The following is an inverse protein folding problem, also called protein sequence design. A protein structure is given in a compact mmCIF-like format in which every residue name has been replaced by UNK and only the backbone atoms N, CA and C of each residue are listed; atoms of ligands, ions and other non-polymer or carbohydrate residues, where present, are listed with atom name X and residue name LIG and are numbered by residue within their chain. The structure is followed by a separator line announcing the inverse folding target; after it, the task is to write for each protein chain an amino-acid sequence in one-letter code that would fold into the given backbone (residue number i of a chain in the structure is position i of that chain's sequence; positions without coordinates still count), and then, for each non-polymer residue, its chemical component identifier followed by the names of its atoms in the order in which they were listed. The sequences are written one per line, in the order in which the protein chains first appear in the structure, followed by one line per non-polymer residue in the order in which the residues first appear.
data_IF_142947640838
#
_entry.id   IF_142947640838
#
_cell.length_a   1.000
_cell.length_b   1.000
_cell.length_c   1.000
_cell.angle_alpha   90.00
_cell.angle_beta   90.00
_cell.angle_gamma   90.00
#
_symmetry.space_group_name_H-M   'P 1'
#
loop_
_entity.id
_entity.type
_entity.pdbx_description
1 polymer ?
#
# COMPACT_ATOMS: atom_id res chain seq x y z
N UNK A 1 -12.28 -11.38 10.80
CA UNK A 1 -11.19 -10.23 10.19
C UNK A 1 -11.59 -10.13 8.71
N UNK A 2 -11.95 -11.05 7.77
CA UNK A 2 -11.60 -11.45 6.82
C UNK A 2 -12.71 -9.91 5.92
N UNK A 3 -13.94 -9.73 6.70
CA UNK A 3 -14.81 -8.89 6.61
C UNK A 3 -14.32 -7.59 6.47
N UNK A 4 -13.08 -7.36 7.18
CA UNK A 4 -12.40 -5.77 7.40
C UNK A 4 -11.37 -5.51 5.87
N UNK A 5 -11.38 -6.10 5.37
CA UNK A 5 -10.56 -6.74 4.52
C UNK A 5 -11.11 -6.21 3.05
N UNK A 6 -12.39 -7.28 2.69
CA UNK A 6 -13.24 -7.09 1.92
C UNK A 6 -13.93 -5.73 1.85
N UNK A 7 -14.19 -5.07 3.02
CA UNK A 7 -14.51 -3.70 2.57
C UNK A 7 -13.67 -2.33 2.16
N UNK A 8 -12.17 -3.16 2.17
CA UNK A 8 -11.36 -1.97 1.44
C UNK A 8 -11.44 -1.74 -0.02
N UNK A 9 -12.22 -2.96 -0.40
CA UNK A 9 -12.22 -2.66 -2.18
C UNK A 9 -10.81 -2.46 -2.73
N UNK A 10 -10.61 -0.79 -3.55
CA UNK A 10 -9.64 -0.67 -4.38
C UNK A 10 -9.59 0.39 -4.48
N UNK A 11 -8.20 0.92 -4.27
CA UNK A 11 -7.64 2.35 -4.35
C UNK A 11 -6.46 2.60 -5.42
N UNK A 12 -6.50 3.69 -6.10
CA UNK A 12 -5.57 3.96 -7.42
C UNK A 12 -5.10 5.13 -6.84
N UNK A 13 -4.16 5.36 -7.11
CA UNK A 13 -3.33 6.63 -7.32
C UNK A 13 -1.60 6.88 -7.72
N UNK A 14 -0.98 8.03 -7.77
CA UNK A 14 0.21 7.86 -8.53
C UNK A 14 1.05 9.29 -7.37
N UNK A 15 1.98 8.40 -7.10
CA UNK A 15 3.25 9.11 -6.89
C UNK A 15 4.28 9.56 -7.72
N UNK A 16 4.09 10.57 -7.16
CA UNK A 16 5.02 11.75 -7.57
C UNK A 16 6.84 11.25 -7.82
N UNK A 17 7.62 11.78 -8.74
CA UNK A 17 8.80 11.74 -7.75
C UNK A 17 9.08 12.65 -7.29
N UNK A 18 10.42 13.26 -6.22
CA UNK A 18 10.69 14.34 -5.91
C UNK A 18 11.33 14.94 -7.40
N UNK A 19 11.25 15.90 -7.28
CA UNK A 19 11.82 17.12 -8.73
C UNK A 19 13.32 17.33 -8.87
N UNK A 20 13.80 16.61 -7.69
CA UNK A 20 15.80 16.32 -7.86
C UNK A 20 15.59 14.88 -8.60
N UNK A 21 15.00 14.17 -8.70
CA UNK A 21 15.28 12.82 -9.13
C UNK A 21 14.65 12.70 -10.94
N UNK A 22 14.78 12.66 -11.93
CA UNK A 22 14.38 11.81 -13.54
C UNK A 22 13.98 10.80 -13.42
N UNK A 23 12.87 10.68 -12.68
CA UNK A 23 11.80 9.39 -12.58
C UNK A 23 10.47 9.68 -13.28
N UNK A 24 9.79 8.71 -13.75
CA UNK A 24 8.49 8.95 -14.05
C UNK A 24 7.61 8.88 -13.27
N UNK A 25 6.66 9.36 -13.14
CA UNK A 25 5.51 9.04 -12.03
C UNK A 25 5.06 7.46 -11.81
N UNK A 26 4.64 6.85 -10.43
CA UNK A 26 5.10 5.92 -10.53
C UNK A 26 3.17 5.54 -9.84
N UNK A 27 2.39 4.65 -11.02
CA UNK A 27 0.90 4.33 -10.48
C UNK A 27 1.06 3.64 -9.57
N UNK A 28 0.02 3.20 -8.39
CA UNK A 28 -0.31 2.54 -7.43
C UNK A 28 -1.58 1.78 -7.17
N UNK A 29 -1.85 0.36 -7.35
CA UNK A 29 -3.06 0.11 -7.22
C UNK A 29 -3.13 -0.84 -6.05
N UNK A 30 -3.82 -0.12 -4.93
CA UNK A 30 -4.38 -1.24 -4.11
C UNK A 30 -5.30 -1.93 -3.96
N UNK A 31 -5.60 -3.33 -3.66
CA UNK A 31 -6.63 -3.79 -3.46
C UNK A 31 -7.04 -5.01 -2.27
N UNK A 32 -7.78 -5.33 -1.82
CA UNK A 32 -7.93 -6.08 -1.49
C UNK A 32 -9.06 -7.82 -1.63
N UNK A 33 -7.87 -8.89 -2.00
CA UNK A 33 -8.23 -10.11 -2.60
C UNK A 33 -8.31 -11.00 -1.54
N UNK A 34 -9.81 -11.70 -1.59
CA UNK A 34 -10.38 -12.84 -0.56
C UNK A 34 -10.01 -13.79 -1.64
N UNK A 35 -8.41 -14.76 -0.64
CA UNK A 35 -7.66 -16.11 -1.72
C UNK A 35 -8.75 -17.08 -1.75
N UNK A 36 -9.30 -17.19 -0.31
CA UNK A 36 -10.15 -18.44 0.32
C UNK A 36 -10.78 -18.12 1.58
N UNK A 37 -11.94 -18.58 1.85
CA UNK A 37 -12.85 -18.39 3.06
C UNK A 37 -12.80 -17.79 3.91
N UNK A 38 -11.48 -18.29 4.82
CA UNK A 38 -10.26 -17.74 5.98
C UNK A 38 -9.23 -16.83 5.70
N UNK A 39 -8.44 -16.25 4.16
CA UNK A 39 -7.54 -15.86 4.25
C UNK A 39 -7.65 -14.67 3.11
N UNK A 40 -7.69 -13.13 3.73
CA UNK A 40 -7.73 -12.25 2.60
C UNK A 40 -6.18 -11.67 3.04
N UNK A 41 -6.52 -11.48 1.58
CA UNK A 41 -4.81 -10.46 1.61
C UNK A 41 -4.86 -8.75 0.75
N UNK A 42 -4.40 -8.18 1.29
CA UNK A 42 -4.28 -6.64 0.73
C UNK A 42 -3.22 -6.71 -0.43
N UNK A 43 -3.37 -6.17 -1.74
CA UNK A 43 -2.24 -6.67 -2.57
C UNK A 43 -2.70 -4.88 -3.25
N UNK A 44 -1.06 -4.37 -2.87
CA UNK A 44 -0.20 -3.28 -3.43
C UNK A 44 0.91 -3.83 -5.17
N UNK A 45 0.04 -3.36 -5.94
CA UNK A 45 1.09 -3.15 -7.35
C UNK A 45 1.51 -1.59 -7.56
N UNK A 46 2.73 -1.60 -7.71
CA UNK A 46 2.74 -0.13 -8.25
C UNK A 46 3.91 -0.22 -9.80
N UNK A 47 4.14 0.84 -10.48
CA UNK A 47 4.54 0.26 -11.91
C UNK A 47 4.45 1.81 -12.40
N UNK A 48 5.82 1.84 -12.98
CA UNK A 48 5.59 3.25 -14.28
C UNK A 48 5.48 3.68 -15.45
N UNK A 49 4.91 2.11 -16.22
CA UNK A 49 3.92 1.73 -17.01
C UNK A 49 5.03 1.86 -17.84
N UNK A 50 6.33 1.30 -18.07
CA UNK A 50 7.49 1.50 -18.83
C UNK A 50 8.40 0.00 -18.88
N UNK A 51 9.58 0.14 -17.88
CA UNK A 51 10.15 -1.12 -17.13
C UNK A 51 10.09 -1.48 -16.12
N UNK A 52 9.41 -0.96 -15.54
CA UNK A 52 9.63 -1.15 -14.17
C UNK A 52 7.84 -1.75 -13.19
N UNK A 53 7.63 -2.47 -12.20
CA UNK A 53 6.72 -3.17 -11.62
C UNK A 53 7.23 -3.67 -10.44
N UNK A 54 6.18 -3.23 -9.33
CA UNK A 54 6.33 -4.06 -8.22
C UNK A 54 5.08 -4.22 -7.64
N UNK A 55 5.22 -5.23 -7.07
CA UNK A 55 3.86 -5.93 -6.06
C UNK A 55 4.47 -6.35 -4.44
N UNK A 56 3.67 -6.35 -4.26
CA UNK A 56 3.79 -6.84 -2.54
C UNK A 56 2.18 -7.44 -1.99
N UNK A 57 1.90 -8.13 -1.41
CA UNK A 57 0.80 -8.60 -1.07
C UNK A 57 1.00 -8.73 0.78
N UNK A 58 0.14 -8.33 1.31
CA UNK A 58 0.28 -8.52 2.70
C UNK A 58 -0.90 -9.06 3.24
N UNK A 59 -0.26 -10.00 4.05
CA UNK A 59 -1.67 -11.02 4.79
C UNK A 59 -2.15 -10.37 6.32
N UNK A 60 -3.21 -10.67 6.90
CA UNK A 60 -3.94 -9.82 7.91
C UNK A 60 -2.74 -9.98 9.16
N UNK A 61 -1.56 -10.38 9.24
CA UNK A 61 -0.75 -10.87 10.54
C UNK A 61 -0.16 -9.35 9.73
N UNK A 62 0.63 -9.41 8.38
CA UNK A 62 1.37 -7.85 7.89
C UNK A 62 0.95 -6.79 8.51
N UNK A 63 -0.80 -7.00 8.23
CA UNK A 63 -1.65 -5.49 8.67
C UNK A 63 -1.64 -5.51 10.59
N UNK A 64 -1.21 -6.10 10.84
CA UNK A 64 -1.92 -6.11 12.22
C UNK A 64 0.15 -5.78 12.49
N UNK A 65 1.11 -5.91 12.41
CA UNK A 65 2.47 -5.97 12.48
C UNK A 65 2.39 -4.16 12.00
N UNK A 66 1.94 -3.97 11.07
CA UNK A 66 1.83 -2.82 10.03
C UNK A 66 1.18 -1.87 11.24
N UNK A 67 0.34 -1.84 11.81
CA UNK A 67 -0.76 -1.69 12.71
C UNK A 67 0.25 -0.83 14.01
N UNK A 68 0.92 -2.04 14.59
CA UNK A 68 1.54 -1.90 15.93
C UNK A 68 2.69 -0.87 15.73
N UNK A 69 3.47 -1.32 14.37
CA UNK A 69 4.54 -0.19 14.41
C UNK A 69 4.04 1.05 13.47
N UNK A 70 3.11 1.79 13.06
CA UNK A 70 2.36 2.92 13.18
C UNK A 70 1.73 3.56 14.40
N UNK A 71 1.43 2.70 15.38
CA UNK A 71 1.30 2.78 16.78
C UNK A 71 -0.62 3.79 16.98
N UNK A 72 -1.58 3.00 15.74
CA UNK A 72 -2.91 3.18 15.84
C UNK A 72 -3.47 2.43 16.30
N UNK A 73 -4.06 3.04 17.92
CA UNK A 73 -5.09 2.18 18.09
C UNK A 73 -6.30 1.72 17.31
N UNK A 74 -7.20 0.81 17.94
CA UNK A 74 -8.39 0.68 17.27
C UNK A 74 -8.37 -1.10 16.61
N UNK A 75 -8.89 -1.27 15.83
CA UNK A 75 -9.76 -1.95 15.05
C UNK A 75 -8.59 -2.69 13.91
N UNK A 76 -8.32 -3.12 13.42
CA UNK A 76 -8.22 -3.53 12.27
C UNK A 76 -9.02 -2.89 11.10
N UNK A 77 -10.49 -3.00 10.95
CA UNK A 77 -10.82 -2.07 9.99
C UNK A 77 -10.54 -0.11 10.10
N UNK A 78 -10.54 0.22 11.55
CA UNK A 78 -10.57 1.57 11.21
C UNK A 78 -8.66 1.75 10.90
N UNK A 79 -7.82 0.76 10.89
CA UNK A 79 -6.72 0.96 10.24
C UNK A 79 -6.15 0.86 8.68
N UNK A 80 -7.33 0.20 8.09
CA UNK A 80 -7.40 -0.26 7.04
C UNK A 80 -8.10 0.89 6.41
N UNK A 81 -9.18 1.89 6.86
CA UNK A 81 -9.63 2.61 6.47
C UNK A 81 -8.76 4.17 6.92
N UNK A 82 -7.98 4.36 7.27
CA UNK A 82 -6.61 5.14 7.45
C UNK A 82 -5.76 5.12 6.77
N UNK A 83 -5.18 3.73 6.33
CA UNK A 83 -4.62 3.40 5.31
C UNK A 83 -5.24 3.79 3.58
N UNK A 84 -6.31 3.51 3.64
CA UNK A 84 -7.06 3.87 2.46
C UNK A 84 -7.21 5.05 2.47
N UNK A 85 -7.48 5.79 3.34
CA UNK A 85 -7.44 7.33 3.58
C UNK A 85 -5.93 8.15 2.46
N UNK A 86 -4.89 7.63 3.62
CA UNK A 86 -3.07 7.39 3.34
C UNK A 86 -3.38 7.58 1.53
N UNK A 87 -3.45 6.10 1.06
CA UNK A 87 -3.30 6.15 -0.31
C UNK A 87 -4.17 6.92 -1.19
N UNK A 88 -5.40 6.96 -0.90
CA UNK A 88 -6.44 8.41 -1.44
C UNK A 88 -5.50 9.98 -1.81
N UNK A 89 -5.09 10.38 -0.32
CA UNK A 89 -4.55 11.66 -0.41
C UNK A 89 -4.18 12.20 -1.03
N UNK A 90 -2.95 11.52 -2.10
CA UNK A 90 -2.27 11.67 -3.00
C UNK A 90 -0.88 11.86 -2.73
N UNK A 91 -0.45 12.21 -1.19
CA UNK A 91 0.56 12.45 -0.08
C UNK A 91 1.40 11.41 -0.13
N UNK A 92 1.92 9.79 -1.55
CA UNK A 92 2.47 8.90 -1.28
C UNK A 92 3.55 9.35 -2.03
N UNK A 93 4.88 9.31 -0.93
CA UNK A 93 6.14 9.77 -1.75
C UNK A 93 6.84 8.25 -1.86
N UNK A 94 7.86 8.28 -3.01
CA UNK A 94 8.32 7.40 -3.45
C UNK A 94 9.97 7.22 -2.70
N UNK A 95 10.31 6.11 -2.05
CA UNK A 95 11.36 5.83 -1.24
C UNK A 95 12.25 4.95 -2.05
N UNK A 96 13.51 5.19 -2.52
CA UNK A 96 14.31 4.84 -3.16
C UNK A 96 15.51 4.06 -2.12
N UNK A 97 16.11 2.92 -2.31
CA UNK A 97 17.27 2.52 -1.70
C UNK A 97 18.03 3.34 -2.06
N UNK A 98 18.71 4.47 -0.91
CA UNK A 98 19.77 4.80 -1.39
C UNK A 98 20.99 4.11 -1.65
N UNK A 99 21.84 3.79 -2.51
CA UNK A 99 22.47 2.70 -3.36
C UNK A 99 23.73 3.61 -1.80
N UNK A 100 23.84 2.32 -0.89
CA UNK A 100 24.85 2.84 0.20
C UNK A 100 25.72 3.60 0.13
N UNK A 101 26.04 4.69 0.15
CA UNK A 101 26.92 5.21 -0.66
C UNK A 101 26.96 6.99 0.56
N UNK A 102 27.27 6.99 1.84
CA UNK A 102 28.21 7.64 2.86
C UNK A 102 28.69 6.48 3.60
#
# INVERSE_FOLDING_TARGET
MAMAMDAFGSVFGEAKPPVTIRMRPVLFHAHAHAHTDDVSQLCLLATDLHSHAWDRSLFLSDIDDLRDDVGIGGSCSDFLDYLKSCLSSGEVNLIFPHNGQA
#
